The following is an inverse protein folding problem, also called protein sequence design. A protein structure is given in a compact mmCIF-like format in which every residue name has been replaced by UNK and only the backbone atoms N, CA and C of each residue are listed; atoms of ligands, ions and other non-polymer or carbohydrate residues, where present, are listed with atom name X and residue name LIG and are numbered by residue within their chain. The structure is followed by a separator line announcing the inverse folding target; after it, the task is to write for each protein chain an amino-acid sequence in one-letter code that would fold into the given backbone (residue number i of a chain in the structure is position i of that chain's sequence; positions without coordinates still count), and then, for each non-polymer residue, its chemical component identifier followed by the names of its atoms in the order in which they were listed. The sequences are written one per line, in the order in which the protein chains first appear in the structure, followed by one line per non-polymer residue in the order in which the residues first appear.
data_IF_220424513073
#
_entry.id   IF_220424513073
#
_cell.length_a   1.000
_cell.length_b   1.000
_cell.length_c   1.000
_cell.angle_alpha   90.00
_cell.angle_beta   90.00
_cell.angle_gamma   90.00
#
_symmetry.space_group_name_H-M   'P 1'
#
loop_
_entity.id
_entity.type
_entity.pdbx_description
1 polymer ?
#
# COMPACT_ATOMS: atom_id res chain seq x y z
N UNK A 1 -92.97 -22.10 23.90
CA UNK A 1 -92.53 -22.56 21.97
C UNK A 1 -91.54 -21.05 21.82
N UNK A 2 -90.46 -21.57 21.31
CA UNK A 2 -89.85 -21.05 20.40
C UNK A 2 -89.48 -19.21 20.49
N UNK A 3 -88.14 -18.48 20.56
CA UNK A 3 -86.89 -18.91 19.92
C UNK A 3 -85.26 -17.73 20.80
N UNK A 4 -84.81 -18.30 20.63
CA UNK A 4 -83.28 -17.63 20.69
C UNK A 4 -83.27 -16.21 19.98
N UNK A 5 -82.31 -15.39 20.04
CA UNK A 5 -80.98 -14.08 19.72
C UNK A 5 -80.13 -13.82 20.72
N UNK A 6 -79.27 -13.87 19.86
CA UNK A 6 -77.26 -13.55 20.69
C UNK A 6 -77.14 -11.80 20.45
N UNK A 7 -76.30 -11.64 21.41
CA UNK A 7 -75.39 -10.38 21.05
C UNK A 7 -74.44 -9.95 21.71
N UNK A 8 -73.48 -10.18 21.19
CA UNK A 8 -71.90 -10.00 22.07
C UNK A 8 -72.08 -8.47 22.52
N UNK A 9 -71.32 -8.86 23.92
CA UNK A 9 -71.41 -6.86 24.47
C UNK A 9 -69.81 -7.18 24.84
N UNK A 10 -68.79 -6.22 24.68
CA UNK A 10 -67.49 -6.05 25.21
C UNK A 10 -67.07 -5.44 26.45
N UNK A 11 -66.62 -6.38 27.45
CA UNK A 11 -66.13 -5.86 28.44
C UNK A 11 -65.06 -4.88 28.69
N UNK A 12 -64.86 -4.18 29.05
CA UNK A 12 -63.85 -2.90 29.25
C UNK A 12 -63.62 -3.05 31.06
N UNK A 13 -62.68 -3.40 31.19
CA UNK A 13 -62.43 -3.70 32.53
C UNK A 13 -60.74 -2.30 33.15
N UNK A 14 -61.36 -0.89 33.41
CA UNK A 14 -60.31 -0.79 34.26
C UNK A 14 -60.01 -1.23 35.25
N UNK A 15 -58.37 -0.88 35.59
CA UNK A 15 -58.07 -0.95 37.18
C UNK A 15 -56.94 0.19 36.84
N UNK A 16 -57.69 1.15 37.54
CA UNK A 16 -56.68 2.16 39.13
C UNK A 16 -55.50 1.86 39.27
N UNK A 17 -54.57 3.35 38.13
CA UNK A 17 -53.36 3.74 38.96
C UNK A 17 -53.45 4.14 40.20
N UNK A 18 -52.46 3.39 41.18
CA UNK A 18 -52.04 3.81 42.23
C UNK A 18 -50.61 4.20 42.28
N UNK A 19 -50.63 4.89 42.54
CA UNK A 19 -48.98 6.52 42.71
C UNK A 19 -48.38 5.81 43.81
N UNK A 20 -47.38 6.13 43.69
CA UNK A 20 -46.05 6.19 44.55
C UNK A 20 -45.06 5.14 44.42
N UNK A 21 -44.20 4.68 43.31
CA UNK A 21 -42.55 3.92 43.49
C UNK A 21 -41.80 4.87 42.69
N UNK A 22 -41.32 5.62 43.78
CA UNK A 22 -39.55 6.59 43.35
C UNK A 22 -39.05 5.83 42.62
N UNK A 23 -38.93 5.51 41.29
CA UNK A 23 -37.87 5.10 40.68
C UNK A 23 -36.44 5.34 40.33
N UNK A 24 -35.74 4.92 41.55
CA UNK A 24 -34.26 4.67 41.78
C UNK A 24 -33.69 3.88 40.70
N UNK A 25 -33.24 4.89 39.60
CA UNK A 25 -32.85 4.58 38.03
C UNK A 25 -31.80 3.79 38.75
N UNK A 26 -31.82 2.24 38.44
CA UNK A 26 -30.52 1.32 39.03
C UNK A 26 -29.77 1.80 37.95
N UNK A 27 -28.48 2.65 38.28
CA UNK A 27 -27.51 2.49 36.90
C UNK A 27 -27.03 0.90 36.91
N UNK A 28 -27.89 0.32 35.62
CA UNK A 28 -26.82 -1.12 35.62
C UNK A 28 -25.25 -0.73 35.47
N UNK A 29 -24.59 -1.39 35.80
CA UNK A 29 -22.93 -1.35 35.73
C UNK A 29 -23.38 -1.77 33.81
N UNK A 30 -22.67 -0.93 33.22
CA UNK A 30 -22.50 -0.95 31.99
C UNK A 30 -21.98 -2.26 31.48
N UNK A 31 -22.60 -3.19 30.46
CA UNK A 31 -21.58 -3.80 29.80
C UNK A 31 -20.02 -4.08 29.65
N UNK A 32 -19.33 -4.97 30.18
CA UNK A 32 -17.71 -4.55 30.04
C UNK A 32 -17.72 -4.42 28.54
N UNK A 33 -17.19 -3.09 28.21
CA UNK A 33 -17.14 -2.25 26.65
C UNK A 33 -15.89 -3.40 26.70
N UNK A 34 -16.84 -4.04 25.34
CA UNK A 34 -16.06 -5.13 24.13
C UNK A 34 -14.83 -4.46 23.59
N UNK A 35 -13.87 -4.80 24.07
CA UNK A 35 -12.65 -4.17 23.45
C UNK A 35 -12.73 -4.55 21.94
N UNK A 36 -12.41 -3.51 21.54
CA UNK A 36 -12.80 -3.05 19.73
C UNK A 36 -11.47 -3.49 19.20
N UNK A 37 -11.58 -5.02 18.77
CA UNK A 37 -10.27 -5.88 17.90
C UNK A 37 -10.46 -5.24 16.41
N UNK A 38 -9.29 -4.84 15.65
CA UNK A 38 -9.39 -5.33 13.94
C UNK A 38 -9.55 -6.61 13.50
N UNK A 39 -10.41 -7.12 12.90
CA UNK A 39 -9.81 -8.57 12.68
C UNK A 39 -8.56 -8.22 11.67
N UNK A 40 -8.09 -7.74 10.81
CA UNK A 40 -7.31 -7.44 9.58
C UNK A 40 -5.94 -7.61 10.17
N UNK A 41 -6.09 -6.23 11.59
CA UNK A 41 -4.48 -6.12 12.42
C UNK A 41 -4.65 -7.54 13.51
N UNK A 42 -5.77 -8.22 14.17
CA UNK A 42 -5.15 -9.38 14.42
C UNK A 42 -4.93 -10.61 14.18
N UNK A 43 -5.11 -10.74 12.98
CA UNK A 43 -4.31 -12.18 12.15
C UNK A 43 -3.05 -11.94 12.38
N UNK A 44 -2.25 -13.08 12.90
CA UNK A 44 -0.79 -13.27 12.81
C UNK A 44 -0.14 -13.24 11.04
N UNK A 45 0.82 -13.12 10.83
CA UNK A 45 1.78 -12.97 9.67
C UNK A 45 2.47 -14.06 10.11
N UNK A 46 2.67 -14.81 9.11
CA UNK A 46 3.68 -15.97 8.70
C UNK A 46 4.55 -15.35 8.16
N UNK A 47 6.13 -15.09 8.85
CA UNK A 47 7.22 -15.12 8.20
C UNK A 47 7.99 -16.17 7.36
N UNK A 48 8.31 -15.92 6.50
CA UNK A 48 8.73 -17.14 5.40
C UNK A 48 10.31 -17.64 6.21
N UNK A 49 11.19 -18.05 6.12
CA UNK A 49 12.23 -18.23 6.56
C UNK A 49 13.20 -18.00 5.55
N UNK A 50 12.68 -17.49 4.41
CA UNK A 50 14.04 -16.80 3.15
C UNK A 50 14.17 -15.44 3.80
N UNK A 51 13.48 -14.82 4.26
CA UNK A 51 13.26 -13.04 4.88
C UNK A 51 13.65 -13.26 6.12
N UNK A 52 14.18 -11.79 6.77
CA UNK A 52 14.51 -11.08 7.79
C UNK A 52 13.81 -10.34 7.76
N UNK A 53 13.29 -9.34 9.16
CA UNK A 53 12.99 -8.26 9.64
C UNK A 53 13.87 -7.50 10.78
N UNK A 54 14.56 -6.00 9.93
CA UNK A 54 15.20 -5.44 11.12
C UNK A 54 14.57 -4.52 11.00
N UNK A 55 14.07 -3.62 12.77
CA UNK A 55 13.77 -2.43 13.06
C UNK A 55 14.52 -1.75 13.01
N UNK A 56 14.11 -0.54 11.86
CA UNK A 56 15.35 1.02 12.44
C UNK A 56 14.69 1.53 13.58
N UNK A 57 15.29 2.27 13.85
CA UNK A 57 15.07 3.03 14.96
C UNK A 57 14.42 4.56 14.55
N UNK A 58 14.71 5.18 12.74
CA UNK A 58 14.18 6.28 12.69
C UNK A 58 13.50 5.87 11.37
N UNK A 59 12.81 6.82 10.86
CA UNK A 59 12.01 6.96 9.48
C UNK A 59 13.52 7.47 8.20
N UNK A 60 13.33 6.89 7.14
CA UNK A 60 14.71 7.61 6.23
C UNK A 60 13.84 8.96 5.72
N UNK A 61 14.61 9.57 6.33
CA UNK A 61 14.10 11.44 6.26
C UNK A 61 14.98 11.70 5.48
N UNK A 62 14.10 12.35 4.54
CA UNK A 62 14.58 12.98 3.22
C UNK A 62 16.01 14.46 3.07
N UNK A 63 15.86 14.90 4.13
CA UNK A 63 16.75 15.98 4.27
C UNK A 63 16.85 15.92 5.80
N UNK A 64 18.17 15.61 6.42
CA UNK A 64 18.30 14.99 8.11
C UNK A 64 19.15 16.24 8.76
N UNK A 65 18.79 17.75 7.94
CA UNK A 65 18.66 19.29 7.79
C UNK A 65 17.43 19.46 9.26
N UNK A 66 16.05 18.89 8.53
CA UNK A 66 14.85 19.79 8.74
C UNK A 66 14.57 18.92 9.91
N UNK A 67 14.57 19.38 11.35
CA UNK A 67 13.64 18.65 12.12
C UNK A 67 12.46 17.78 12.01
N UNK A 68 11.98 16.19 12.31
CA UNK A 68 10.53 15.72 12.30
C UNK A 68 9.77 16.84 12.59
N UNK A 69 8.32 16.52 12.30
CA UNK A 69 7.47 16.75 13.09
C UNK A 69 7.14 16.08 14.34
N UNK A 70 6.62 16.88 15.53
CA UNK A 70 6.38 16.30 16.73
C UNK A 70 5.83 14.94 16.80
N UNK A 71 4.73 14.38 15.73
CA UNK A 71 4.26 13.02 15.83
C UNK A 71 5.00 12.29 15.27
N UNK A 72 6.37 12.23 14.56
CA UNK A 72 7.15 11.33 13.59
C UNK A 72 8.55 11.24 14.50
N UNK A 73 8.23 11.78 16.03
CA UNK A 73 9.66 11.57 16.77
C UNK A 73 10.13 10.10 17.11
N UNK A 74 9.42 9.53 17.25
CA UNK A 74 9.20 8.31 17.81
C UNK A 74 8.55 7.15 16.57
N UNK A 75 8.89 7.59 15.67
CA UNK A 75 8.27 7.06 14.47
C UNK A 75 9.68 6.32 14.00
N UNK A 76 9.15 4.64 13.61
CA UNK A 76 10.62 3.77 13.38
C UNK A 76 9.97 2.88 12.04
N UNK A 77 10.86 2.36 11.86
CA UNK A 77 10.62 1.72 10.20
C UNK A 77 10.97 0.34 10.40
N UNK A 78 9.90 -0.59 9.51
CA UNK A 78 10.48 -2.32 10.02
C UNK A 78 11.40 -2.24 8.58
N UNK A 79 12.72 -2.59 8.51
CA UNK A 79 12.96 -3.16 6.73
C UNK A 79 13.13 -4.36 7.20
N UNK A 80 12.41 -4.92 5.82
CA UNK A 80 11.83 -6.46 5.31
C UNK A 80 13.08 -6.73 4.25
N UNK A 81 13.54 -7.70 4.62
CA UNK A 81 14.80 -8.50 3.47
C UNK A 81 14.72 -9.66 2.68
N UNK A 82 14.99 -9.86 2.08
CA UNK A 82 14.92 -11.34 1.09
C UNK A 82 15.03 -11.20 0.14
N UNK A 83 15.20 -12.41 -0.82
CA UNK A 83 15.61 -12.72 -2.25
C UNK A 83 15.56 -11.97 -3.24
N UNK A 84 14.29 -11.01 -3.14
CA UNK A 84 13.47 -10.27 -4.47
C UNK A 84 14.06 -9.36 -4.05
N UNK A 85 14.92 -8.54 -3.06
CA UNK A 85 15.14 -7.40 -2.40
C UNK A 85 14.78 -6.61 -0.88
N UNK A 86 14.44 -5.50 -0.73
CA UNK A 86 14.72 -4.96 0.49
C UNK A 86 12.77 -3.97 0.73
N UNK A 87 12.30 -3.85 1.82
CA UNK A 87 11.38 -3.33 1.43
C UNK A 87 11.30 -2.41 2.72
N UNK A 88 10.97 -1.02 2.74
CA UNK A 88 10.76 -0.13 4.13
C UNK A 88 9.52 -0.03 4.38
N UNK A 89 9.01 -0.79 5.64
CA UNK A 89 7.57 -0.60 5.77
C UNK A 89 7.61 0.96 7.19
N UNK A 90 6.90 2.06 7.05
CA UNK A 90 6.93 2.80 8.48
C UNK A 90 6.07 2.30 9.17
N UNK A 91 6.28 2.46 10.45
CA UNK A 91 5.58 1.81 11.51
C UNK A 91 5.29 3.09 12.82
N UNK A 92 4.17 3.56 13.37
CA UNK A 92 4.01 4.00 13.78
C UNK A 92 4.03 3.23 15.56
N UNK A 93 3.94 4.74 16.65
CA UNK A 93 4.38 4.30 17.93
C UNK A 93 3.46 3.73 18.82
N UNK A 94 2.40 3.52 17.98
CA UNK A 94 1.30 2.92 18.87
C UNK A 94 1.29 1.17 18.24
N UNK A 95 1.89 0.92 18.09
CA UNK A 95 2.12 -0.38 17.66
C UNK A 95 3.57 -1.30 17.59
N UNK A 96 3.22 -2.48 18.48
CA UNK A 96 4.13 -3.24 19.29
C UNK A 96 3.69 -4.53 17.94
N UNK A 97 5.26 -4.92 18.13
CA UNK A 97 5.85 -6.39 17.62
C UNK A 97 5.85 -7.30 17.98
N UNK A 98 5.02 -8.53 18.44
CA UNK A 98 5.52 -9.47 18.99
C UNK A 98 5.86 -10.72 18.05
N UNK A 99 6.50 -11.11 18.60
CA UNK A 99 7.20 -12.83 18.14
C UNK A 99 7.16 -13.49 19.23
N UNK A 100 6.66 -14.89 19.56
CA UNK A 100 6.81 -15.77 19.61
C UNK A 100 7.94 -16.21 20.17
N UNK A 101 8.76 -16.68 20.94
CA UNK A 101 9.93 -17.03 21.95
C UNK A 101 10.20 -18.80 21.33
N UNK A 102 9.13 -19.39 21.09
CA UNK A 102 9.09 -20.67 20.39
C UNK A 102 9.65 -20.79 18.89
N UNK A 103 10.98 -21.28 19.05
CA UNK A 103 11.43 -21.97 17.61
C UNK A 103 10.47 -22.71 16.85
N UNK A 104 9.47 -22.72 17.02
CA UNK A 104 8.87 -23.70 15.81
C UNK A 104 7.54 -22.83 14.95
N UNK A 105 7.21 -21.85 15.45
CA UNK A 105 6.23 -21.01 14.48
C UNK A 105 7.16 -19.24 14.33
N UNK A 106 7.69 -19.25 13.27
CA UNK A 106 7.43 -17.97 12.68
C UNK A 106 6.92 -17.18 12.50
N UNK A 107 5.41 -16.85 13.58
CA UNK A 107 4.72 -16.03 13.20
C UNK A 107 4.77 -15.04 14.26
N UNK A 108 4.38 -13.73 13.56
CA UNK A 108 4.44 -12.01 14.11
C UNK A 108 3.21 -11.68 14.11
N UNK A 109 2.55 -11.66 15.62
CA UNK A 109 1.59 -10.66 15.96
C UNK A 109 1.78 -9.13 15.81
N UNK A 110 0.55 -8.42 15.69
CA UNK A 110 0.48 -6.95 15.88
C UNK A 110 -0.43 -6.49 17.15
N UNK A 111 0.26 -6.32 17.96
CA UNK A 111 -0.30 -5.68 19.11
C UNK A 111 -0.23 -3.49 19.08
N UNK A 112 -1.71 -3.42 19.55
CA UNK A 112 -1.88 -1.68 19.81
C UNK A 112 -1.45 -1.58 21.19
N UNK A 113 -0.81 -0.10 21.93
CA UNK A 113 -0.99 0.06 22.99
C UNK A 113 -2.50 -0.06 23.21
N UNK A 114 -3.85 1.19 22.77
CA UNK A 114 -4.80 1.96 23.23
C UNK A 114 -6.08 1.12 21.92
N UNK A 115 -6.81 0.22 22.03
CA UNK A 115 -7.71 -0.35 21.76
C UNK A 115 -8.77 0.63 21.46
N UNK A 116 -9.46 1.58 22.73
CA UNK A 116 -10.23 2.16 22.56
C UNK A 116 -10.14 3.37 21.61
N UNK A 117 -8.98 3.97 21.39
CA UNK A 117 -8.26 4.90 20.11
C UNK A 117 -8.84 4.04 18.67
N UNK A 118 -9.59 4.67 18.09
CA UNK A 118 -10.27 4.52 16.49
C UNK A 118 -8.86 4.70 15.41
N UNK A 119 -8.29 5.85 15.92
CA UNK A 119 -6.97 6.21 14.58
C UNK A 119 -6.07 4.48 15.16
N UNK A 120 -5.84 4.39 16.32
CA UNK A 120 -4.87 3.47 16.46
C UNK A 120 -4.98 2.24 15.71
N UNK A 121 -6.59 2.09 15.58
CA UNK A 121 -7.37 0.55 15.18
C UNK A 121 -7.08 0.75 13.98
N UNK A 122 -7.23 1.68 12.84
CA UNK A 122 -6.95 2.15 11.69
C UNK A 122 -5.71 1.98 11.25
N UNK A 123 -4.77 2.64 12.07
CA UNK A 123 -2.89 2.30 11.86
C UNK A 123 -3.04 0.82 11.96
N UNK A 124 -3.26 -0.06 12.90
CA UNK A 124 -2.96 -1.38 12.86
C UNK A 124 -3.23 -2.15 12.20
N UNK A 125 -4.40 -2.45 11.35
CA UNK A 125 -5.30 -2.59 10.00
C UNK A 125 -4.22 -2.40 9.04
N UNK A 126 -3.78 -1.19 8.84
CA UNK A 126 -2.77 -0.77 7.73
C UNK A 126 -1.61 -1.35 7.36
N UNK A 127 -0.66 -1.34 9.17
CA UNK A 127 0.82 -1.83 9.38
C UNK A 127 0.53 -2.96 8.87
N UNK A 128 -0.10 -3.79 9.25
CA UNK A 128 -0.74 -5.53 9.02
C UNK A 128 -0.52 -5.69 7.76
N UNK A 129 -1.31 -5.08 6.71
CA UNK A 129 -1.27 -5.46 5.50
C UNK A 129 -0.33 -5.03 4.31
N UNK A 130 0.34 -3.43 4.98
CA UNK A 130 1.77 -3.21 4.51
C UNK A 130 2.90 -4.10 5.11
N UNK A 131 3.18 -4.63 6.12
CA UNK A 131 3.69 -5.88 6.00
C UNK A 131 4.01 -7.26 5.32
N UNK A 132 2.15 -7.79 5.39
CA UNK A 132 1.54 -8.93 5.17
C UNK A 132 2.30 -8.29 3.33
N UNK A 133 1.99 -7.47 2.49
CA UNK A 133 2.90 -7.13 1.00
C UNK A 133 3.61 -7.35 1.01
N UNK A 134 4.73 -6.81 1.87
CA UNK A 134 6.21 -6.62 1.66
C UNK A 134 6.51 -7.62 1.77
N UNK A 135 6.23 -8.74 2.87
CA UNK A 135 6.70 -10.29 2.92
C UNK A 135 6.58 -11.18 1.81
N UNK A 136 5.44 -10.75 1.71
CA UNK A 136 4.90 -11.65 0.00
C UNK A 136 5.92 -11.02 -1.11
N UNK A 137 6.12 -9.73 -1.12
CA UNK A 137 6.83 -8.94 -2.10
C UNK A 137 8.58 -9.28 -2.15
N UNK A 138 8.86 -9.87 -1.07
CA UNK A 138 10.61 -9.70 -1.24
C UNK A 138 10.38 -11.72 -1.34
N UNK A 139 9.80 -12.28 -0.90
CA UNK A 139 9.82 -13.96 -1.01
C UNK A 139 9.38 -14.32 -2.75
N UNK A 140 8.33 -13.79 -2.97
CA UNK A 140 7.29 -14.09 -3.97
C UNK A 140 7.44 -12.90 -5.22
N UNK A 141 7.80 -11.74 -4.64
CA UNK A 141 7.60 -10.78 -5.67
C UNK A 141 5.95 -10.37 -6.16
N UNK A 142 5.70 -9.24 -6.69
CA UNK A 142 4.38 -9.07 -7.21
C UNK A 142 4.57 -8.55 -8.85
N UNK A 143 3.59 -9.60 -9.05
CA UNK A 143 3.52 -9.15 -10.65
C UNK A 143 1.92 -8.28 -11.10
N UNK A 144 2.23 -7.52 -11.97
CA UNK A 144 1.18 -6.45 -12.64
C UNK A 144 0.78 -7.11 -14.17
N UNK A 145 0.51 -7.25 -14.78
CA UNK A 145 -0.13 -7.11 -16.11
C UNK A 145 -0.88 -5.88 -16.89
N UNK A 146 -0.58 -5.22 -17.52
CA UNK A 146 -1.11 -4.40 -18.67
C UNK A 146 -1.36 -4.69 -20.14
N UNK A 147 -2.49 -4.88 -19.99
CA UNK A 147 -3.19 -5.24 -21.69
C UNK A 147 -3.36 -3.91 -22.65
N UNK A 148 -3.09 -3.52 -23.83
CA UNK A 148 -2.60 -2.76 -24.59
C UNK A 148 -4.22 -3.34 -25.85
N UNK A 149 -5.83 -2.78 -25.95
CA UNK A 149 -6.29 -2.43 -26.88
C UNK A 149 -6.64 -1.70 -27.65
N UNK A 150 -6.16 -2.00 -28.86
CA UNK A 150 -6.17 -0.58 -30.03
C UNK A 150 -5.03 -1.08 -31.20
N UNK A 151 -5.70 -0.83 -31.86
CA UNK A 151 -5.40 -0.93 -33.51
C UNK A 151 -4.02 0.21 -33.44
N UNK A 152 -3.04 -0.65 -33.67
CA UNK A 152 -1.21 0.29 -33.76
C UNK A 152 -0.94 0.42 -32.24
N UNK A 153 -1.44 0.11 -31.10
CA UNK A 153 -1.09 0.05 -29.86
C UNK A 153 -0.21 -0.84 -29.54
N UNK A 154 1.49 -0.50 -29.31
CA UNK A 154 1.97 -1.22 -28.64
C UNK A 154 3.44 -0.68 -27.83
N UNK A 155 3.81 -1.24 -27.21
CA UNK A 155 5.08 -1.12 -26.23
C UNK A 155 6.48 -1.57 -26.54
N UNK A 156 7.68 -1.29 -26.44
CA UNK A 156 8.88 -1.71 -26.00
C UNK A 156 9.81 -0.99 -24.82
N UNK A 157 11.08 -1.76 -24.73
CA UNK A 157 11.66 -0.77 -23.92
C UNK A 157 12.86 -0.54 -24.77
N UNK A 158 13.53 0.66 -24.22
CA UNK A 158 14.52 1.45 -24.31
C UNK A 158 15.20 1.40 -23.88
N UNK A 159 16.28 1.93 -23.69
CA UNK A 159 17.72 2.46 -22.73
C UNK A 159 17.29 3.99 -22.66
N UNK A 160 17.36 4.97 -21.65
CA UNK A 160 17.05 6.21 -21.24
C UNK A 160 18.60 6.69 -21.61
N UNK A 161 18.57 7.68 -22.60
CA UNK A 161 19.98 8.70 -22.22
C UNK A 161 19.87 9.46 -21.67
N UNK A 162 19.30 9.98 -21.03
CA UNK A 162 18.78 11.12 -19.65
C UNK A 162 18.72 10.07 -18.15
N UNK A 163 19.84 9.60 -17.58
CA UNK A 163 19.15 8.87 -16.21
C UNK A 163 18.78 9.84 -15.00
N UNK A 164 17.70 9.99 -14.97
CA UNK A 164 16.87 11.07 -13.81
C UNK A 164 17.56 10.22 -12.52
N UNK A 165 18.81 10.73 -12.20
CA UNK A 165 18.69 10.47 -10.56
C UNK A 165 17.73 10.90 -9.33
N UNK A 166 17.38 10.40 -8.69
CA UNK A 166 16.61 10.51 -7.66
C UNK A 166 16.84 11.49 -6.91
N UNK A 167 15.72 12.20 -5.98
CA UNK A 167 15.57 13.78 -5.62
C UNK A 167 16.38 13.63 -4.53
N UNK A 168 16.46 12.41 -3.91
CA UNK A 168 17.84 12.14 -2.89
C UNK A 168 19.30 12.84 -3.63
N UNK A 169 19.43 11.50 -4.55
CA UNK A 169 20.84 11.74 -5.68
C UNK A 169 20.99 13.05 -5.61
N UNK A 170 20.10 14.14 -6.02
CA UNK A 170 20.61 15.54 -6.95
C UNK A 170 20.69 16.02 -5.49
N UNK A 171 19.67 15.94 -4.40
CA UNK A 171 20.15 16.48 -2.98
C UNK A 171 21.65 16.41 -2.52
N UNK A 172 21.95 15.47 -2.78
CA UNK A 172 23.49 14.79 -1.91
C UNK A 172 24.56 15.74 -3.13
N UNK A 173 24.10 15.21 -4.19
CA UNK A 173 24.45 15.78 -5.47
C UNK A 173 25.13 17.36 -5.52
N UNK A 174 23.71 18.58 -4.83
CA UNK A 174 23.54 19.78 -5.24
C UNK A 174 24.70 20.18 -4.10
N UNK A 175 25.72 19.30 -2.79
CA UNK A 175 26.25 20.06 -1.97
C UNK A 175 27.77 20.64 -2.71
N UNK A 176 27.57 21.41 -3.84
CA UNK A 176 28.80 22.04 -3.98
C UNK A 176 29.73 22.17 -2.60
N UNK A 177 30.70 21.67 -2.28
CA UNK A 177 31.98 21.44 -1.76
C UNK A 177 32.98 22.35 -2.38
N UNK A 178 32.89 23.83 -2.21
CA UNK A 178 34.32 24.43 -2.40
C UNK A 178 35.33 24.65 -1.73
N UNK A 179 35.38 24.43 -0.22
CA UNK A 179 36.84 24.55 0.08
C UNK A 179 36.35 22.74 1.12
N UNK A 180 37.20 22.05 0.58
CA UNK A 180 37.01 20.75 1.06
C UNK A 180 39.00 20.53 1.01
N UNK A 181 39.52 19.60 1.82
CA UNK A 181 40.77 19.19 2.47
C UNK A 181 40.82 18.09 1.32
N UNK A 182 42.05 18.18 0.76
CA UNK A 182 42.47 16.75 0.06
C UNK A 182 42.22 15.48 0.54
N UNK A 183 42.04 15.33 1.57
CA UNK A 183 41.10 14.22 1.94
C UNK A 183 39.57 13.83 2.14
N UNK A 184 39.04 15.39 2.53
CA UNK A 184 37.54 14.97 1.89
C UNK A 184 37.43 15.19 0.59
N UNK A 185 38.22 15.74 -0.49
CA UNK A 185 38.02 15.30 -1.87
C UNK A 185 38.34 13.98 -2.52
N UNK A 186 39.41 13.21 -1.70
CA UNK A 186 39.43 12.08 -2.19
C UNK A 186 38.56 11.04 -1.11
N UNK A 187 37.95 11.27 -0.07
CA UNK A 187 36.67 10.59 0.34
C UNK A 187 35.30 10.99 -0.84
N UNK A 188 35.06 12.36 -1.05
CA UNK A 188 34.00 12.39 -2.41
C UNK A 188 34.42 11.64 -3.35
N UNK A 189 35.78 11.54 -4.13
CA UNK A 189 35.94 10.61 -5.04
C UNK A 189 35.95 9.43 -4.72
N UNK A 190 35.91 8.48 -3.67
CA UNK A 190 35.43 7.44 -3.64
C UNK A 190 33.92 7.17 -3.47
N UNK A 191 33.38 8.02 -2.59
CA UNK A 191 32.21 8.12 -2.57
C UNK A 191 31.33 8.08 -3.62
N UNK A 192 31.80 8.78 -4.64
CA UNK A 192 31.29 8.96 -5.93
C UNK A 192 31.36 7.70 -6.95
N UNK A 193 32.96 6.82 -6.35
CA UNK A 193 33.03 6.01 -7.01
C UNK A 193 32.11 4.34 -6.39
N UNK A 194 31.55 4.52 -5.32
CA UNK A 194 30.88 3.82 -4.66
C UNK A 194 29.42 4.05 -5.45
N UNK A 195 28.91 5.06 -5.43
CA UNK A 195 27.98 5.71 -5.58
C UNK A 195 27.79 5.40 -7.51
N UNK A 196 28.57 5.34 -8.26
CA UNK A 196 28.65 4.66 -9.49
C UNK A 196 28.61 3.29 -9.58
N UNK A 197 29.47 2.82 -8.80
CA UNK A 197 29.33 1.26 -8.47
C UNK A 197 28.01 0.41 -7.91
N UNK A 198 26.96 1.09 -7.19
CA UNK A 198 25.81 1.38 -6.87
C UNK A 198 24.97 1.15 -7.98
N UNK A 199 25.45 2.30 -8.59
CA UNK A 199 24.73 2.73 -10.06
C UNK A 199 24.99 1.76 -11.37
N UNK A 200 25.99 1.06 -11.28
CA UNK A 200 26.20 -0.27 -12.23
C UNK A 200 25.49 -1.46 -12.12
N UNK A 201 25.28 -1.85 -10.49
CA UNK A 201 24.56 -2.84 -10.03
C UNK A 201 23.19 -2.67 -10.32
N UNK A 202 22.48 -1.23 -10.67
CA UNK A 202 21.75 -0.84 -10.92
C UNK A 202 21.38 -1.02 -12.45
N UNK A 203 20.75 -1.92 -12.69
CA UNK A 203 21.08 -2.31 -14.67
C UNK A 203 20.47 -1.10 -14.98
N UNK A 204 20.77 -0.70 -16.24
CA UNK A 204 20.73 0.31 -17.48
C UNK A 204 19.39 1.30 -16.92
N UNK A 205 19.00 2.46 -16.89
CA UNK A 205 18.10 3.20 -16.56
C UNK A 205 16.99 2.85 -17.72
N UNK A 206 15.98 1.99 -17.86
CA UNK A 206 15.15 1.68 -18.82
C UNK A 206 14.20 2.50 -18.78
N UNK A 207 13.59 2.58 -20.07
CA UNK A 207 12.57 3.38 -20.32
C UNK A 207 11.40 2.92 -20.99
N UNK A 208 10.33 3.09 -21.10
CA UNK A 208 9.00 2.31 -22.01
C UNK A 208 8.53 3.40 -22.62
N UNK A 209 8.56 2.63 -23.75
CA UNK A 209 7.90 3.66 -25.30
C UNK A 209 7.05 2.87 -25.47
N UNK A 210 6.07 3.63 -25.72
CA UNK A 210 4.62 3.17 -26.08
C UNK A 210 4.10 4.13 -26.90
N UNK A 211 3.48 3.24 -27.84
CA UNK A 211 2.72 3.95 -29.03
C UNK A 211 1.02 3.91 -28.83
N UNK A 212 0.26 4.75 -28.76
CA UNK A 212 -1.30 4.74 -28.43
C UNK A 212 -1.92 5.37 -29.03
N UNK A 213 -1.16 5.89 -30.42
CA UNK A 213 -2.12 6.87 -31.31
C UNK A 213 -2.26 8.27 -31.52
N UNK A 214 -1.06 8.77 -30.36
CA UNK A 214 -0.58 9.93 -30.44
C UNK A 214 0.27 10.17 -31.58
N UNK A 215 0.21 11.58 -31.68
CA UNK A 215 1.33 12.29 -32.47
C UNK A 215 3.02 12.28 -32.25
N UNK A 216 2.93 11.49 -30.97
CA UNK A 216 4.43 11.35 -30.46
C UNK A 216 4.05 10.13 -29.85
N UNK A 217 5.37 9.36 -29.59
CA UNK A 217 5.73 8.64 -28.83
C UNK A 217 5.41 8.29 -27.34
N UNK A 218 5.02 7.75 -26.42
CA UNK A 218 5.21 8.32 -24.93
C UNK A 218 5.77 7.17 -24.34
N UNK A 219 6.93 8.14 -23.58
CA UNK A 219 8.48 8.01 -23.39
C UNK A 219 7.95 7.55 -21.71
N UNK A 220 7.93 6.54 -20.97
CA UNK A 220 7.74 6.71 -19.29
C UNK A 220 9.43 5.66 -18.41
N UNK A 221 10.13 6.84 -18.13
CA UNK A 221 10.71 5.93 -17.01
C UNK A 221 10.53 4.80 -16.24
N UNK A 222 11.34 4.07 -16.34
CA UNK A 222 10.97 3.06 -15.57
C UNK A 222 11.40 3.15 -14.12
N UNK A 223 10.97 3.27 -12.76
CA UNK A 223 11.39 3.65 -11.47
C UNK A 223 12.20 2.86 -10.82
N UNK A 224 12.87 3.00 -9.83
CA UNK A 224 14.15 1.78 -9.38
C UNK A 224 13.23 0.45 -8.75
N UNK A 225 13.70 -0.66 -8.28
CA UNK A 225 13.31 -1.86 -8.07
C UNK A 225 12.22 -2.40 -8.98
N UNK A 226 12.00 -1.80 -9.95
CA UNK A 226 10.59 -2.77 -11.25
C UNK A 226 10.83 -3.40 -12.39
N UNK A 227 10.83 -4.13 -12.42
CA UNK A 227 11.98 -4.69 -13.67
C UNK A 227 10.16 -5.05 -14.89
N UNK A 228 10.60 -4.23 -15.98
CA UNK A 228 9.33 -4.61 -17.23
C UNK A 228 10.07 -5.50 -18.04
N UNK A 229 8.95 -6.33 -18.46
CA UNK A 229 8.81 -7.09 -19.39
C UNK A 229 8.11 -7.24 -20.03
N UNK A 230 8.12 -7.47 -21.45
CA UNK A 230 7.08 -7.10 -22.88
C UNK A 230 7.31 -8.51 -23.14
N UNK A 231 6.52 -9.50 -22.96
CA UNK A 231 6.13 -10.99 -23.73
C UNK A 231 5.56 -10.54 -24.67
N UNK A 232 4.79 -10.21 -25.35
CA UNK A 232 3.91 -9.39 -26.65
C UNK A 232 4.17 -8.08 -26.79
N UNK A 233 4.30 -7.07 -27.69
CA UNK A 233 4.04 -5.73 -28.06
C UNK A 233 2.79 -5.01 -27.35
N UNK A 234 1.78 -6.29 -27.28
CA UNK A 234 0.51 -5.85 -26.95
C UNK A 234 0.20 -5.78 -25.50
N UNK A 235 1.38 -6.54 -24.75
CA UNK A 235 0.99 -7.02 -22.97
C UNK A 235 2.56 -6.52 -22.45
N UNK A 236 2.44 -5.90 -21.26
CA UNK A 236 3.39 -5.37 -20.36
C UNK A 236 3.25 -6.14 -19.08
N UNK A 237 4.27 -6.92 -19.03
CA UNK A 237 4.09 -7.81 -17.47
C UNK A 237 5.29 -6.67 -16.35
N UNK A 238 4.99 -6.15 -15.51
CA UNK A 238 5.75 -5.32 -14.39
C UNK A 238 5.91 -6.31 -13.53
N UNK A 239 7.27 -6.32 -12.65
CA UNK A 239 7.69 -7.34 -11.39
C UNK A 239 8.19 -6.52 -10.86
N UNK A 240 8.23 -6.82 -9.31
CA UNK A 240 8.41 -5.67 -8.07
C UNK A 240 8.15 -6.13 -6.62
N UNK A 241 8.89 -5.99 -5.97
CA UNK A 241 9.12 -6.27 -4.67
C UNK A 241 8.15 -5.24 -3.77
N UNK A 242 8.00 -4.39 -4.07
CA UNK A 242 7.38 -3.50 -3.58
C UNK A 242 5.77 -3.24 -4.52
N UNK A 243 4.42 -4.12 -3.72
CA UNK A 243 3.45 -3.26 -4.19
C UNK A 243 2.64 -2.15 -4.86
N UNK A 244 2.98 -1.04 -3.41
CA UNK A 244 2.42 0.18 -3.74
C UNK A 244 3.14 0.55 -4.66
N UNK A 245 4.92 0.98 -5.07
CA UNK A 245 5.33 1.43 -6.20
C UNK A 245 4.78 0.98 -7.73
N UNK A 246 4.42 -0.71 -7.17
CA UNK A 246 4.15 -1.00 -8.76
C UNK A 246 2.94 -0.71 -9.14
N UNK A 247 1.97 -0.91 -8.44
CA UNK A 247 0.51 0.00 -8.68
C UNK A 247 0.41 1.37 -8.87
N UNK A 248 1.09 2.28 -8.53
CA UNK A 248 1.47 3.26 -9.14
C UNK A 248 2.03 3.83 -10.34
N UNK A 249 2.71 2.80 -10.35
CA UNK A 249 3.35 2.81 -12.15
C UNK A 249 2.64 2.63 -13.39
N UNK A 250 1.73 0.92 -12.92
CA UNK A 250 0.83 0.56 -13.67
C UNK A 250 -0.45 2.01 -14.02
N UNK A 251 -0.80 2.28 -12.82
CA UNK A 251 -1.53 3.70 -12.78
C UNK A 251 -1.46 4.49 -13.40
N UNK A 252 0.10 4.71 -13.50
CA UNK A 252 0.47 5.97 -14.12
C UNK A 252 0.74 5.46 -15.88
N UNK A 253 0.73 4.57 -16.12
CA UNK A 253 0.90 3.79 -17.14
C UNK A 253 -0.54 3.74 -18.00
N UNK A 254 -1.93 3.35 -17.17
CA UNK A 254 -2.77 3.23 -17.48
C UNK A 254 -3.53 5.05 -17.51
N UNK A 255 -3.06 5.62 -16.75
CA UNK A 255 -3.39 7.20 -17.09
C UNK A 255 -3.56 7.34 -18.27
N UNK A 256 -2.55 7.73 -19.53
CA UNK A 256 -2.09 7.83 -20.93
C UNK A 256 -3.46 7.55 -21.54
N UNK A 257 -3.92 6.38 -21.62
CA UNK A 257 -5.05 6.15 -22.58
C UNK A 257 -6.27 5.00 -21.50
N UNK A 258 -7.01 5.75 -20.53
CA UNK A 258 -7.98 4.77 -19.75
C UNK A 258 -9.12 3.91 -21.06
N UNK A 259 -9.81 2.50 -20.43
CA UNK A 259 -10.51 1.97 -21.46
C UNK A 259 -11.85 3.16 -21.71
N UNK A 260 -12.27 2.72 -23.08
CA UNK A 260 -13.20 4.03 -23.37
C UNK A 260 -14.20 2.98 -23.28
N UNK A 261 -16.02 2.91 -23.35
CA UNK A 261 -16.90 2.36 -23.12
C UNK A 261 -17.46 2.08 -24.46
N UNK A 262 -17.04 2.46 -25.67
CA UNK A 262 -17.60 1.94 -27.01
C UNK A 262 -16.73 0.72 -27.24
N UNK A 263 -15.53 0.81 -27.85
CA UNK A 263 -14.94 -0.28 -28.79
C UNK A 263 -13.89 -0.89 -27.29
N UNK A 264 -13.89 -0.49 -26.38
CA UNK A 264 -12.78 -1.37 -24.94
C UNK A 264 -11.60 -0.84 -25.44
N UNK A 265 -10.94 0.41 -26.27
CA UNK A 265 -10.37 0.77 -26.53
C UNK A 265 -9.50 1.18 -25.20
N UNK A 266 -8.32 1.13 -24.96
CA UNK A 266 -7.44 1.53 -23.77
C UNK A 266 -6.51 0.81 -23.52
N UNK A 267 -5.69 1.07 -21.79
CA UNK A 267 -4.58 0.44 -21.47
C UNK A 267 -5.37 -0.41 -19.45
N UNK A 268 -5.40 -1.91 -20.10
CA UNK A 268 -6.38 -2.46 -19.13
C UNK A 268 -5.30 -2.91 -17.72
N UNK A 269 -5.57 -3.33 -16.61
CA UNK A 269 -4.60 -3.48 -15.53
C UNK A 269 -5.25 -4.66 -15.08
N UNK A 270 -4.24 -5.81 -14.99
CA UNK A 270 -4.70 -7.17 -14.45
C UNK A 270 -6.31 -8.06 -15.60
N UNK A 271 -7.06 -8.04 -14.96
CA UNK A 271 -7.89 -8.23 -15.10
C UNK A 271 -9.48 -7.28 -15.29
N UNK A 272 -9.21 -6.27 -15.20
CA UNK A 272 -9.74 -5.24 -15.47
C UNK A 272 -10.69 -5.32 -16.47
N UNK A 273 -12.01 -5.07 -16.38
CA UNK A 273 -12.99 -5.24 -18.01
C UNK A 273 -13.70 -3.84 -17.70
N UNK A 274 -14.28 -3.35 -18.82
CA UNK A 274 -15.52 -2.45 -18.87
C UNK A 274 -16.53 -3.13 -19.56
N UNK A 275 -17.94 -2.06 -19.05
CA UNK A 275 -19.06 -2.87 -20.22
C UNK A 275 -19.07 -1.63 -21.10
N UNK A 276 -19.33 -2.46 -22.04
CA UNK A 276 -19.44 -1.62 -23.49
C UNK A 276 -21.22 -1.16 -23.90
N UNK A 277 -21.29 -0.03 -23.96
CA UNK A 277 -22.09 0.36 -24.53
C UNK A 277 -22.31 -0.01 -25.72
N UNK A 278 -23.73 -0.26 -26.20
CA UNK A 278 -24.56 -0.45 -27.48
C UNK A 278 -24.16 0.91 -28.35
N UNK A 279 -23.69 0.59 -29.80
CA UNK A 279 -23.38 1.58 -30.92
C UNK A 279 -25.16 2.22 -31.28
N UNK A 280 -25.12 3.57 -31.35
CA UNK A 280 -26.42 3.61 -31.61
C UNK A 280 -26.61 2.76 -32.93
N UNK A 281 -27.92 2.46 -32.86
CA UNK A 281 -28.56 1.68 -33.99
C UNK A 281 -28.99 3.12 -34.69
N UNK A 282 -28.59 2.83 -36.14
CA UNK A 282 -29.51 4.18 -36.90
C UNK A 282 -30.79 3.03 -37.63
#
# INVERSE_FOLDING_TARGET
MLASTSSLSRQVSGLLLSSSSRATLRITPSLPLTVRHSHVGSTPLDIPASTTLEILPFPPHPNPSRPLLPSLRHARSVLVKGPKGEVVVPLHDCILLIQPSSSTSSELTLAIKDSTQKKQRGTWGLTRSLLSNALTGVSEGHTVSLKLVGVGYRASIEPDPLPRRSKLDIALGSSKSFFLSEAAKQAEIDRANRAKEAAEKQGPNMRLHIRLGYSHPVLLPVPHGIQVQIPQPNRIVLKGADKEQLGLFASQIRSWRKPEPYKGKGIFVDDETIRLKTAKKK
#
